data_IF_990326501639
#
_entry.id   IF_990326501639
#
_cell.length_a   1.000
_cell.length_b   1.000
_cell.length_c   1.000
_cell.angle_alpha   90.00
_cell.angle_beta   90.00
_cell.angle_gamma   90.00
#
_symmetry.space_group_name_H-M   'P 1'
#
loop_
_entity.id
_entity.type
_entity.pdbx_description
1 polymer ?
#
# COMPACT_ATOMS: atom_id res chain seq x y z
N UNK A 1 -8.50 -1.88 -23.68
CA UNK A 1 -8.94 -2.49 -22.49
C UNK A 1 -8.81 -3.29 -22.11
N UNK A 2 -7.52 -3.04 -20.74
CA UNK A 2 -7.05 -3.88 -20.35
C UNK A 2 -7.84 -5.35 -19.15
N UNK A 3 -7.69 -6.12 -18.57
CA UNK A 3 -8.55 -7.15 -18.34
C UNK A 3 -7.15 -8.11 -17.23
N UNK A 4 -7.97 -7.39 -15.97
CA UNK A 4 -6.85 -6.87 -14.81
C UNK A 4 -8.08 -7.64 -13.85
N UNK A 5 -8.69 -8.40 -13.61
CA UNK A 5 -9.25 -9.26 -13.18
C UNK A 5 -9.22 -9.95 -11.57
N UNK A 6 -7.73 -10.17 -12.09
CA UNK A 6 -7.20 -11.15 -10.99
C UNK A 6 -6.68 -10.29 -9.11
N UNK A 7 -6.68 -10.85 -8.27
CA UNK A 7 -5.93 -10.64 -7.44
C UNK A 7 -4.70 -11.11 -6.97
N UNK A 8 -3.72 -10.62 -6.05
CA UNK A 8 -2.40 -10.99 -5.93
C UNK A 8 -2.56 -11.44 -4.24
N UNK A 9 -2.69 -13.01 -4.09
CA UNK A 9 -2.68 -13.14 -2.81
C UNK A 9 -1.17 -14.43 -3.31
N UNK A 10 -0.99 -14.41 -1.98
CA UNK A 10 -0.06 -15.67 -1.41
C UNK A 10 1.14 -15.95 -2.64
N UNK A 11 1.63 -14.79 -3.17
CA UNK A 11 2.51 -14.80 -4.64
C UNK A 11 1.87 -15.29 -5.74
N UNK A 12 0.62 -15.58 -5.79
CA UNK A 12 -0.12 -15.73 -7.23
C UNK A 12 -1.15 -14.82 -7.30
N UNK A 13 -1.78 -14.56 -8.64
CA UNK A 13 -2.53 -13.88 -9.51
C UNK A 13 -3.44 -14.85 -9.50
N UNK A 14 -4.77 -14.58 -8.73
CA UNK A 14 -5.62 -15.58 -8.53
C UNK A 14 -7.33 -14.67 -9.08
N UNK A 15 -7.83 -15.75 -9.22
CA UNK A 15 -9.54 -15.42 -9.74
C UNK A 15 -10.05 -14.82 -8.55
N UNK A 16 -10.87 -13.88 -8.17
CA UNK A 16 -12.12 -14.00 -7.61
C UNK A 16 -13.01 -14.69 -7.01
N UNK A 17 -13.33 -15.24 -5.66
CA UNK A 17 -13.75 -16.14 -5.42
C UNK A 17 -15.57 -16.00 -5.73
N UNK A 18 -16.00 -14.48 -5.67
CA UNK A 18 -17.43 -14.25 -6.88
C UNK A 18 -16.86 -12.72 -7.46
N UNK A 19 -16.98 -12.90 -8.85
CA UNK A 19 -16.84 -12.56 -9.51
C UNK A 19 -17.37 -10.84 -10.01
N UNK A 20 -17.48 -10.12 -9.25
CA UNK A 20 -17.88 -8.47 -9.71
C UNK A 20 -17.08 -7.57 -10.01
N UNK A 21 -16.98 -7.80 -11.52
CA UNK A 21 -16.85 -6.60 -12.62
C UNK A 21 -16.52 -5.41 -12.12
N UNK A 22 -15.78 -4.08 -12.35
CA UNK A 22 -15.82 -3.05 -12.16
C UNK A 22 -15.02 -2.09 -12.96
N UNK A 23 -15.65 -1.51 -13.89
CA UNK A 23 -15.21 -0.29 -15.31
C UNK A 23 -14.10 0.56 -14.57
N UNK A 24 -12.87 0.84 -14.42
CA UNK A 24 -11.82 1.45 -14.47
C UNK A 24 -11.55 2.89 -15.73
N UNK A 25 -12.12 3.99 -15.55
CA UNK A 25 -12.43 4.93 -16.65
C UNK A 25 -10.88 5.79 -16.63
N UNK A 26 -10.23 6.19 -17.98
CA UNK A 26 -9.78 6.87 -17.85
C UNK A 26 -10.61 7.87 -18.00
N UNK A 27 -10.15 9.33 -16.89
CA UNK A 27 -10.59 11.15 -16.76
C UNK A 27 -10.47 11.71 -17.94
N UNK A 28 -9.54 11.17 -18.80
CA UNK A 28 -8.50 12.51 -19.74
C UNK A 28 -10.20 12.06 -20.96
N UNK A 29 -10.32 10.65 -21.28
CA UNK A 29 -11.27 10.51 -22.46
C UNK A 29 -12.39 9.90 -22.33
N UNK A 30 -12.73 9.47 -20.77
CA UNK A 30 -14.11 9.50 -20.44
C UNK A 30 -14.45 7.72 -20.59
N UNK A 31 -13.71 7.00 -21.76
CA UNK A 31 -13.50 5.94 -21.73
C UNK A 31 -13.19 4.79 -21.03
N UNK A 32 -13.47 3.76 -21.06
CA UNK A 32 -12.94 2.04 -19.96
C UNK A 32 -11.57 1.72 -20.70
N UNK A 33 -10.52 1.68 -19.74
CA UNK A 33 -9.21 1.71 -19.75
C UNK A 33 -9.19 0.16 -19.01
N UNK A 34 -9.68 0.03 -18.36
CA UNK A 34 -9.57 -1.32 -17.90
C UNK A 34 -10.60 -1.91 -17.04
N UNK A 35 -11.20 -3.32 -16.86
CA UNK A 35 -11.61 -3.71 -15.96
C UNK A 35 -11.12 -4.65 -14.72
N UNK A 36 -11.57 -4.53 -13.88
CA UNK A 36 -11.16 -5.41 -12.24
C UNK A 36 -12.33 -6.27 -11.95
N UNK A 37 -11.90 -6.99 -10.84
CA UNK A 37 -13.21 -7.51 -9.79
C UNK A 37 -13.00 -6.42 -8.85
N UNK A 38 -14.32 -6.22 -8.02
CA UNK A 38 -14.16 -5.79 -6.71
C UNK A 38 -14.18 -7.23 -5.56
N UNK A 39 -13.35 -7.30 -4.48
CA UNK A 39 -12.92 -8.64 -4.06
C UNK A 39 -14.28 -8.67 -2.65
N UNK A 40 -14.15 -9.90 -2.39
CA UNK A 40 -15.67 -10.38 -1.56
C UNK A 40 -14.93 -10.74 -0.41
N UNK A 41 -15.49 -10.71 0.97
CA UNK A 41 -14.99 -11.24 2.06
C UNK A 41 -14.52 -12.61 2.20
N UNK A 42 -14.59 -13.61 1.27
CA UNK A 42 -13.66 -14.45 0.96
C UNK A 42 -12.35 -14.07 0.89
N UNK A 43 -12.22 -13.20 -0.05
CA UNK A 43 -10.88 -13.21 -1.01
C UNK A 43 -9.90 -12.14 -0.07
N UNK A 44 -10.64 -11.73 0.95
CA UNK A 44 -10.13 -10.37 1.85
C UNK A 44 -9.55 -11.37 2.86
N UNK A 45 -10.50 -12.69 3.10
CA UNK A 45 -10.36 -13.85 4.17
C UNK A 45 -8.81 -14.56 3.66
N UNK A 46 -8.96 -14.90 2.67
CA UNK A 46 -8.09 -15.41 1.81
C UNK A 46 -6.46 -14.71 1.74
N UNK A 47 -6.37 -13.90 2.23
CA UNK A 47 -5.92 -12.40 1.54
C UNK A 47 -4.84 -12.31 3.36
N UNK A 48 -5.74 -12.48 3.94
CA UNK A 48 -5.37 -12.05 5.58
C UNK A 48 -4.68 -13.51 6.11
N UNK A 49 -5.09 -15.13 5.45
CA UNK A 49 -4.91 -15.74 5.78
C UNK A 49 -3.52 -16.28 5.46
N UNK A 50 -3.28 -15.28 4.06
CA UNK A 50 -1.70 -15.58 3.85
C UNK A 50 -0.94 -15.14 4.19
N UNK A 51 -1.37 -13.65 4.40
CA UNK A 51 -0.31 -12.72 5.28
C UNK A 51 -0.27 -13.33 6.61
N UNK A 52 -1.17 -14.04 7.78
CA UNK A 52 -1.15 -14.18 8.62
C UNK A 52 0.37 -15.95 8.82
N UNK A 53 -0.20 -16.41 7.58
CA UNK A 53 0.95 -17.42 7.57
C UNK A 53 2.49 -17.06 7.63
N UNK A 54 2.73 -16.20 6.66
CA UNK A 54 3.72 -15.44 6.08
C UNK A 54 4.17 -14.50 6.95
N UNK A 55 3.67 -14.08 8.06
CA UNK A 55 3.67 -13.62 9.57
C UNK A 55 5.21 -14.15 10.41
N UNK A 56 4.79 -15.64 10.62
CA UNK A 56 5.75 -16.58 11.19
C UNK A 56 6.98 -16.23 10.88
N UNK A 57 7.23 -16.52 9.66
CA UNK A 57 8.62 -16.47 9.27
C UNK A 57 9.30 -15.18 8.92
N UNK A 58 8.29 -14.21 8.42
CA UNK A 58 9.12 -12.96 7.99
C UNK A 58 9.43 -12.03 9.01
N UNK A 59 8.01 -11.97 9.87
CA UNK A 59 8.75 -11.28 11.29
C UNK A 59 10.41 -11.43 11.78
N UNK A 60 11.09 -12.71 11.39
CA UNK A 60 12.22 -13.18 12.03
C UNK A 60 13.61 -12.99 10.69
N UNK A 61 13.24 -12.14 9.59
CA UNK A 61 13.85 -11.63 8.35
C UNK A 61 14.95 -11.13 9.16
N UNK A 62 16.26 -10.51 9.30
CA UNK A 62 17.41 -9.42 9.11
C UNK A 62 16.82 -8.31 8.73
N UNK A 63 17.46 -7.59 9.15
CA UNK A 63 17.37 -5.77 8.56
C UNK A 63 18.02 -6.10 7.10
N UNK A 64 18.93 -6.97 7.10
CA UNK A 64 20.00 -7.16 6.21
C UNK A 64 19.21 -7.91 4.62
N UNK A 65 18.39 -8.71 4.94
CA UNK A 65 17.56 -9.33 3.70
C UNK A 65 16.13 -8.40 3.53
N UNK A 66 15.84 -7.89 4.12
CA UNK A 66 14.79 -6.61 3.89
C UNK A 66 15.58 -5.84 3.60
N UNK A 67 16.91 -4.97 3.59
CA UNK A 67 17.43 -4.20 2.71
C UNK A 67 17.59 -4.90 1.13
N UNK A 68 18.12 -5.82 1.31
CA UNK A 68 18.47 -6.82 -0.18
C UNK A 68 17.48 -6.54 -1.02
N UNK A 69 15.88 -6.98 -0.66
CA UNK A 69 14.48 -7.27 -1.04
C UNK A 69 14.27 -5.92 -1.62
N UNK A 70 14.30 -4.92 -0.87
CA UNK A 70 13.86 -3.56 -1.16
C UNK A 70 14.69 -2.59 -2.02
N UNK A 71 15.99 -2.72 -2.21
CA UNK A 71 16.92 -1.88 -3.54
C UNK A 71 16.87 -3.06 -4.26
N UNK A 72 16.66 -4.11 -4.31
CA UNK A 72 15.72 -4.94 -5.07
C UNK A 72 14.59 -4.51 -6.47
N UNK A 73 14.02 -4.92 -5.57
CA UNK A 73 12.67 -3.64 -5.64
C UNK A 73 12.75 -1.98 -6.29
N UNK A 74 13.89 -1.52 -6.40
CA UNK A 74 14.24 -0.27 -6.47
C UNK A 74 14.52 -0.24 -7.58
N UNK A 75 15.47 -0.96 -8.09
CA UNK A 75 15.91 -1.25 -9.31
C UNK A 75 15.29 -1.86 -10.12
N UNK A 76 13.55 -2.59 -9.96
CA UNK A 76 13.02 -2.94 -10.84
C UNK A 76 12.13 -2.39 -11.05
N UNK A 77 11.67 -1.47 -9.96
CA UNK A 77 10.77 0.26 -10.50
C UNK A 77 11.33 0.88 -11.39
N UNK A 78 12.60 1.32 -11.58
CA UNK A 78 13.27 2.49 -11.83
C UNK A 78 13.67 1.86 -12.99
N UNK A 79 13.65 0.55 -13.71
CA UNK A 79 13.40 -0.53 -14.81
C UNK A 79 12.43 0.06 -15.52
N UNK A 80 11.13 -0.39 -14.73
CA UNK A 80 9.80 -0.45 -15.23
C UNK A 80 9.17 1.19 -14.69
N UNK A 81 10.30 2.60 -15.04
CA UNK A 81 9.72 3.59 -14.82
C UNK A 81 8.49 4.22 -15.56
N UNK A 82 8.56 3.61 -16.90
CA UNK A 82 7.50 4.24 -17.90
C UNK A 82 5.79 3.34 -17.73
N UNK A 83 6.50 2.12 -17.40
CA UNK A 83 5.40 1.43 -17.33
C UNK A 83 4.01 1.96 -16.37
N UNK A 84 5.27 2.01 -15.10
CA UNK A 84 4.62 3.21 -14.04
C UNK A 84 3.96 3.88 -14.21
N UNK A 85 4.77 5.02 -15.42
CA UNK A 85 3.89 6.62 -15.42
C UNK A 85 3.05 6.31 -16.22
N UNK A 86 3.17 5.67 -17.55
CA UNK A 86 1.44 4.97 -18.04
C UNK A 86 0.26 4.40 -17.45
N UNK A 87 0.66 3.93 -16.76
CA UNK A 87 -0.57 3.15 -15.66
C UNK A 87 -0.89 4.31 -14.84
N UNK A 88 -0.49 5.03 -14.73
CA UNK A 88 -0.87 6.48 -13.65
C UNK A 88 -1.65 7.26 -14.55
N UNK A 89 -0.46 7.56 -15.69
CA UNK A 89 -1.62 8.78 -16.53
C UNK A 89 -2.94 7.83 -17.23
N UNK A 90 -2.78 6.71 -17.41
CA UNK A 90 -4.31 6.19 -17.53
C UNK A 90 -5.06 6.17 -16.59
N UNK A 91 -5.13 5.68 -15.62
CA UNK A 91 -5.95 5.94 -14.76
C UNK A 91 -6.43 7.15 -13.77
N UNK A 92 -5.66 7.88 -13.69
CA UNK A 92 -5.82 9.51 -12.99
C UNK A 92 -5.76 10.35 -14.04
N UNK A 93 -5.76 10.25 -15.73
CA UNK A 93 -5.49 11.31 -16.72
C UNK A 93 -4.88 12.83 -16.38
N UNK A 94 -3.61 12.18 -15.52
CA UNK A 94 -2.36 13.25 -15.85
C UNK A 94 -1.63 13.52 -17.04
N UNK A 95 -1.30 14.84 -17.46
CA UNK A 95 -0.15 14.86 -17.98
C UNK A 95 0.86 13.88 -17.80
N UNK A 96 1.63 13.33 -18.95
CA UNK A 96 2.69 11.75 -19.12
C UNK A 96 3.75 12.41 -18.19
N UNK A 97 4.47 13.55 -18.97
CA UNK A 97 5.76 14.34 -18.55
C UNK A 97 5.59 14.77 -16.65
N UNK A 98 4.32 15.20 -16.44
CA UNK A 98 4.06 16.05 -15.15
C UNK A 98 3.85 14.64 -14.16
N UNK A 99 3.13 13.62 -14.95
CA UNK A 99 3.17 12.07 -13.99
C UNK A 99 4.44 11.63 -13.87
N UNK A 100 5.86 11.46 -14.68
CA UNK A 100 6.59 10.74 -14.28
C UNK A 100 7.18 11.56 -13.42
N UNK A 101 7.31 13.03 -13.48
CA UNK A 101 8.47 13.71 -13.08
C UNK A 101 7.76 13.92 -11.28
N UNK A 102 6.50 13.92 -11.17
CA UNK A 102 5.65 13.96 -9.39
C UNK A 102 5.49 12.89 -9.05
N UNK A 103 4.50 12.09 -10.30
CA UNK A 103 3.98 10.78 -9.37
C UNK A 103 4.63 9.48 -9.28
N UNK A 104 5.01 9.11 -10.27
CA UNK A 104 5.99 8.14 -10.65
C UNK A 104 7.51 8.35 -9.70
N UNK A 105 8.00 9.47 -9.27
CA UNK A 105 9.16 9.76 -8.99
C UNK A 105 8.64 9.77 -7.53
N UNK A 106 8.05 10.10 -6.69
CA UNK A 106 7.33 10.14 -5.25
C UNK A 106 7.44 8.68 -5.02
N UNK A 107 6.79 7.68 -5.70
CA UNK A 107 7.26 5.98 -5.58
C UNK A 107 8.94 5.98 -5.70
N UNK A 108 9.70 6.22 -6.38
CA UNK A 108 10.85 5.80 -6.37
C UNK A 108 11.46 6.09 -4.69
N UNK A 109 11.37 7.82 -4.64
CA UNK A 109 12.04 8.71 -3.55
C UNK A 109 11.55 7.76 -2.29
N UNK A 110 9.98 7.44 -2.40
CA UNK A 110 9.84 6.76 -0.22
C UNK A 110 10.67 5.26 -0.50
N UNK A 111 10.72 4.89 -1.74
CA UNK A 111 11.44 3.68 -1.36
C UNK A 111 13.21 3.48 -1.42
N UNK A 112 13.80 4.64 -1.71
CA UNK A 112 14.80 5.14 -1.72
C UNK A 112 14.80 5.80 -0.20
N UNK A 113 14.29 6.67 0.10
CA UNK A 113 14.23 7.22 1.67
C UNK A 113 14.39 6.18 3.53
N UNK A 114 13.12 5.03 2.52
CA UNK A 114 12.97 4.24 3.63
C UNK A 114 14.26 3.20 3.60
N UNK A 115 15.13 2.95 2.30
CA UNK A 115 16.41 2.27 2.12
C UNK A 115 17.39 2.83 3.68
N UNK A 116 17.27 4.50 3.20
CA UNK A 116 18.68 4.63 3.80
C UNK A 116 18.30 5.13 5.59
N UNK A 117 16.57 5.17 5.82
CA UNK A 117 16.16 4.75 7.33
C UNK A 117 16.14 3.28 7.53
N UNK A 118 16.02 2.12 6.98
CA UNK A 118 16.36 0.85 7.72
C UNK A 118 17.45 1.00 7.56
N UNK A 119 18.67 0.72 6.61
CA UNK A 119 20.45 1.45 7.27
C UNK A 119 20.57 1.88 8.62
N UNK A 120 20.00 2.84 8.85
CA UNK A 120 20.55 3.60 10.18
C UNK A 120 19.75 3.21 11.27
N UNK A 121 18.19 2.51 11.03
CA UNK A 121 17.56 2.13 12.37
C UNK A 121 17.73 1.28 13.07
N UNK A 122 17.64 1.11 14.39
CA UNK A 122 18.24 0.56 15.37
C UNK A 122 16.68 -0.41 16.02
N UNK A 123 17.09 -1.59 15.62
CA UNK A 123 15.72 -1.82 16.49
C UNK A 123 15.91 -2.59 17.83
N UNK A 124 17.18 -2.53 18.61
CA UNK A 124 17.24 -2.29 19.53
C UNK A 124 18.16 -1.41 20.23
N UNK A 125 17.81 0.14 20.33
CA UNK A 125 18.72 0.89 21.02
C UNK A 125 19.32 1.04 22.05
N UNK A 126 19.10 -0.04 23.03
CA UNK A 126 20.14 -0.52 24.14
C UNK A 126 19.37 0.02 25.20
N UNK A 127 20.07 0.20 26.35
CA UNK A 127 19.57 1.19 27.51
C UNK A 127 20.77 2.20 28.25
N UNK A 128 20.10 2.99 29.09
CA UNK A 128 21.06 4.10 29.56
C UNK A 128 21.91 3.08 30.58
N UNK A 129 23.40 3.51 30.62
CA UNK A 129 24.58 2.47 31.57
C UNK A 129 23.90 2.21 32.45
N UNK A 130 23.30 1.08 33.28
CA UNK A 130 23.01 0.86 34.91
C UNK A 130 21.60 -0.20 34.55
N UNK A 131 20.95 0.33 33.83
CA UNK A 131 19.60 -0.01 33.86
C UNK A 131 19.07 -1.47 33.05
N UNK A 132 17.97 -2.20 33.60
CA UNK A 132 17.99 -3.68 33.52
C UNK A 132 16.71 -3.82 32.41
N UNK A 133 16.20 -2.76 32.02
CA UNK A 133 15.08 -2.94 31.05
C UNK A 133 15.49 -2.71 29.56
N UNK A 134 15.07 -3.96 28.53
CA UNK A 134 15.01 -2.96 27.06
C UNK A 134 14.03 -2.87 26.30
N UNK A 135 14.59 -2.13 25.25
CA UNK A 135 13.60 -1.31 24.43
C UNK A 135 13.57 -2.16 22.89
N UNK A 136 12.83 -3.37 22.66
CA UNK A 136 13.03 -3.61 21.64
C UNK A 136 11.70 -3.11 20.47
N UNK A 137 11.97 -3.68 19.21
CA UNK A 137 10.95 -2.78 18.22
C UNK A 137 10.62 -4.15 17.24
N UNK A 138 9.54 -4.31 17.56
CA UNK A 138 8.86 -5.51 17.01
C UNK A 138 8.05 -4.83 15.57
N UNK A 139 7.54 -5.99 14.83
CA UNK A 139 6.82 -5.68 13.64
C UNK A 139 5.93 -5.89 14.42
N UNK A 140 4.81 -5.44 13.72
CA UNK A 140 3.36 -5.21 14.82
C UNK A 140 2.35 -6.53 14.26
N UNK A 141 2.14 -7.03 13.38
CA UNK A 141 1.63 -7.89 12.58
C UNK A 141 1.34 -7.78 11.15
N UNK A 142 -0.08 -7.88 10.94
CA UNK A 142 -0.89 -7.98 9.98
C UNK A 142 -1.43 -6.60 9.76
N UNK A 143 -1.11 -5.86 8.72
CA UNK A 143 -1.37 -4.53 8.15
C UNK A 143 -2.23 -4.50 7.00
N UNK A 144 -3.73 -4.00 7.20
CA UNK A 144 -4.39 -3.61 6.02
C UNK A 144 -4.06 -2.08 5.75
N UNK A 145 -3.35 -2.19 4.58
CA UNK A 145 -3.18 -0.54 3.51
C UNK A 145 -4.35 -0.39 2.70
N UNK A 146 -4.96 0.79 3.08
CA UNK A 146 -6.30 1.69 2.14
C UNK A 146 -5.61 2.49 1.62
N UNK A 147 -5.53 2.59 0.42
CA UNK A 147 -5.13 4.28 -0.24
C UNK A 147 -6.12 4.78 -1.29
N UNK A 148 -6.06 5.43 -1.11
CA UNK A 148 -7.06 7.04 -2.04
C UNK A 148 -6.55 6.75 -3.22
N UNK A 149 -7.15 7.66 -4.30
CA UNK A 149 -6.89 7.90 -5.84
C UNK A 149 -6.02 8.69 -6.29
N UNK A 150 -5.77 9.80 -5.64
CA UNK A 150 -5.28 10.88 -5.96
C UNK A 150 -4.19 11.47 -6.20
N UNK A 151 -3.06 10.64 -5.08
CA UNK A 151 -1.51 10.56 -5.59
C UNK A 151 -1.47 8.50 -5.12
N UNK A 152 -1.47 7.76 -6.00
CA UNK A 152 -1.96 6.73 -6.03
C UNK A 152 -0.64 5.82 -5.33
N UNK A 153 0.89 5.90 -6.26
CA UNK A 153 1.69 5.47 -6.35
C UNK A 153 2.72 5.66 -4.84
N UNK A 154 2.26 7.32 -4.89
CA UNK A 154 2.63 7.57 -3.26
C UNK A 154 2.06 7.27 -2.23
N UNK A 155 0.85 7.05 -2.24
CA UNK A 155 0.21 6.72 -1.18
C UNK A 155 0.37 4.95 -0.87
N UNK A 156 0.18 4.31 -1.95
CA UNK A 156 0.63 3.27 -1.49
C UNK A 156 2.81 2.74 -0.96
N UNK A 157 2.86 3.67 -1.76
CA UNK A 157 4.60 3.24 -1.24
C UNK A 157 4.85 3.93 0.56
N UNK A 158 4.47 4.98 0.79
CA UNK A 158 4.18 5.14 2.03
C UNK A 158 3.64 4.18 3.01
N UNK A 159 2.93 3.38 2.52
CA UNK A 159 2.67 2.41 3.49
C UNK A 159 2.84 1.02 3.38
N UNK A 160 3.34 0.65 2.35
CA UNK A 160 3.45 -0.81 2.05
C UNK A 160 5.45 -0.79 1.92
N UNK A 161 6.17 0.25 1.66
CA UNK A 161 7.54 0.30 2.28
C UNK A 161 8.10 -0.20 3.53
N UNK A 162 7.98 0.96 4.43
CA UNK A 162 7.69 1.23 5.98
C UNK A 162 7.33 -0.12 6.34
N UNK A 163 6.09 -1.17 5.76
CA UNK A 163 5.75 -2.28 6.61
C UNK A 163 6.52 -3.13 6.23
N UNK A 164 7.13 -3.24 5.25
CA UNK A 164 8.39 -4.48 4.44
C UNK A 164 9.56 -3.91 5.08
N UNK A 165 9.82 -2.68 5.74
CA UNK A 165 11.15 -2.28 6.30
C UNK A 165 11.16 -2.94 7.94
N UNK A 166 9.90 -2.82 8.72
CA UNK A 166 9.75 -2.90 9.81
C UNK A 166 9.28 -4.63 10.12
N UNK A 167 9.29 -5.15 9.12
CA UNK A 167 8.89 -6.89 9.02
C UNK A 167 7.52 -7.09 9.31
N UNK A 168 6.50 -6.58 8.97
CA UNK A 168 5.18 -6.58 8.67
C UNK A 168 4.71 -7.21 7.59
N UNK A 169 3.18 -8.42 7.35
CA UNK A 169 3.04 -8.51 6.08
C UNK A 169 1.69 -8.06 6.20
N UNK A 170 1.11 -7.83 4.69
CA UNK A 170 -0.07 -6.73 4.76
C UNK A 170 -0.96 -7.22 3.41
N UNK A 171 -2.10 -6.51 3.55
CA UNK A 171 -3.01 -6.70 2.30
C UNK A 171 -3.33 -4.90 1.83
N UNK A 172 -2.75 -5.11 0.24
CA UNK A 172 -3.25 -3.18 -0.25
C UNK A 172 -4.93 -3.53 -0.46
N UNK A 173 -5.68 -2.61 -0.14
CA UNK A 173 -6.39 -2.59 -0.98
C UNK A 173 -6.67 -0.60 -1.94
N UNK A 174 -5.92 -0.68 -2.91
CA UNK A 174 -6.08 0.53 -3.87
C UNK A 174 -7.44 1.00 -3.97
N UNK A 175 -7.16 1.96 -4.71
CA UNK A 175 -8.83 2.42 -4.89
C UNK A 175 -8.97 2.46 -5.74
N UNK A 176 -10.57 1.41 -6.22
CA UNK A 176 -11.37 1.05 -7.08
C UNK A 176 -11.05 2.05 -8.33
N UNK A 177 -11.18 3.33 -7.97
CA UNK A 177 -10.43 4.12 -9.47
C UNK A 177 -9.34 4.54 -9.52
N UNK A 178 -8.66 4.12 -9.34
CA UNK A 178 -6.77 4.15 -9.56
C UNK A 178 -6.54 2.70 -8.98
N UNK A 179 -6.63 1.51 -9.63
CA UNK A 179 -5.85 0.54 -9.12
C UNK A 179 -5.10 -0.10 -9.70
N UNK A 180 -4.74 0.42 -11.04
CA UNK A 180 -4.05 0.25 -12.34
C UNK A 180 -1.52 -0.05 -11.64
N UNK A 181 -1.94 1.44 -11.14
CA UNK A 181 -0.30 1.09 -10.49
C UNK A 181 -0.15 0.69 -9.53
N UNK A 182 -1.24 0.27 -8.18
CA UNK A 182 -1.12 -0.83 -7.37
C UNK A 182 -1.10 -2.11 -7.84
N UNK A 183 -1.33 -2.40 -8.84
CA UNK A 183 -1.37 -3.84 -9.27
C UNK A 183 0.15 -3.43 -10.21
N UNK A 184 0.53 -2.73 -10.93
CA UNK A 184 1.75 -2.77 -11.14
C UNK A 184 3.03 -2.81 -10.24
N UNK A 185 2.91 -2.56 -9.06
CA UNK A 185 3.68 -2.27 -8.27
C UNK A 185 3.48 -4.09 -7.26
N UNK A 186 2.68 -4.51 -7.13
CA UNK A 186 2.23 -5.89 -6.93
C UNK A 186 3.30 -6.73 -7.65
N UNK A 187 3.47 -6.76 -9.37
CA UNK A 187 3.92 -7.59 -10.25
C UNK A 187 5.35 -7.00 -9.90
N UNK A 188 6.05 -5.87 -9.39
CA UNK A 188 7.07 -5.67 -9.24
C UNK A 188 7.91 -6.02 -8.12
N UNK A 189 6.85 -6.06 -6.86
CA UNK A 189 7.32 -6.79 -5.80
C UNK A 189 7.25 -8.51 -6.00
N UNK A 190 6.89 -8.39 -6.97
CA UNK A 190 6.73 -10.62 -6.98
C UNK A 190 8.35 -10.90 -7.62
N UNK A 191 8.78 -9.91 -8.88
CA UNK A 191 10.02 -9.82 -9.66
C UNK A 191 10.73 -9.34 -8.31
N UNK A 192 10.84 -9.04 -7.52
CA UNK A 192 11.67 -8.43 -6.50
C UNK A 192 12.11 -9.74 -5.66
N UNK A 193 10.92 -10.74 -5.55
CA UNK A 193 11.35 -11.98 -5.25
C UNK A 193 10.96 -11.86 -3.61
N UNK A 194 9.96 -11.27 -3.04
CA UNK A 194 9.49 -11.16 -1.55
C UNK A 194 8.95 -12.24 -1.21
N UNK A 195 8.39 -12.83 -0.25
CA UNK A 195 8.36 -14.32 0.14
C UNK A 195 6.64 -14.00 -0.18
N UNK A 196 6.08 -15.46 -0.84
CA UNK A 196 4.53 -15.60 -0.34
C UNK A 196 3.88 -15.21 0.21
N UNK A 197 2.68 -14.24 0.17
CA UNK A 197 1.99 -13.59 1.40
C UNK A 197 2.46 -12.83 2.07
N UNK A 198 3.52 -12.05 2.19
CA UNK A 198 4.15 -11.33 2.83
C UNK A 198 3.25 -10.26 2.46
N UNK A 199 2.96 -9.84 0.78
CA UNK A 199 2.49 -8.71 0.15
C UNK A 199 1.16 -9.35 -0.77
N UNK A 200 -0.08 -9.18 -0.51
CA UNK A 200 -1.25 -9.10 -1.04
C UNK A 200 -1.83 -7.58 -1.67
N UNK A 201 -2.64 -8.21 -2.64
CA UNK A 201 -3.20 -7.03 -2.70
C UNK A 201 -4.93 -7.56 -3.35
N UNK A 202 -6.17 -7.21 -2.79
CA UNK A 202 -7.14 -7.48 -3.02
C UNK A 202 -7.81 -5.86 -3.27
N UNK A 203 -8.14 -5.90 -4.81
CA UNK A 203 -9.19 -4.64 -5.34
C UNK A 203 -10.78 -4.50 -4.60
N UNK A 204 -10.79 -3.61 -4.42
CA UNK A 204 -12.39 -3.18 -3.68
C UNK A 204 -12.80 -1.66 -3.25
N UNK A 205 -14.28 -1.73 -2.60
CA UNK A 205 -14.50 -0.35 -2.43
C UNK A 205 -14.21 -0.45 -0.75
N UNK A 206 -14.72 0.83 -0.18
CA UNK A 206 -15.27 0.75 1.26
C UNK A 206 -15.59 0.17 1.94
N UNK A 207 -17.08 -0.46 1.31
CA UNK A 207 -18.07 -0.69 2.06
C UNK A 207 -17.78 -2.54 2.17
N UNK A 208 -17.24 -2.78 0.60
CA UNK A 208 -16.65 -4.20 0.95
C UNK A 208 -15.28 -4.77 1.51
N UNK A 209 -14.59 -4.81 0.71
CA UNK A 209 -13.18 -4.94 1.45
C UNK A 209 -12.24 -3.92 2.02
N UNK A 210 -13.06 -2.69 2.00
CA UNK A 210 -12.75 -1.79 2.92
C UNK A 210 -13.15 -2.24 4.82
N UNK A 211 -14.18 -2.02 4.79
CA UNK A 211 -14.34 -3.32 5.45
C UNK A 211 -14.12 -4.00 6.48
N UNK A 212 -14.10 -4.80 5.48
CA UNK A 212 -13.89 -6.34 6.00
C UNK A 212 -12.34 -6.11 6.68
N UNK A 213 -11.07 -5.32 5.51
CA UNK A 213 -10.18 -5.46 6.45
C UNK A 213 -10.05 -4.65 7.56
N UNK A 214 -10.89 -3.47 8.13
CA UNK A 214 -10.93 -2.70 9.09
C UNK A 214 -11.42 -3.65 10.29
N UNK A 215 -11.96 -4.17 9.95
CA UNK A 215 -12.96 -5.03 11.50
C UNK A 215 -12.05 -6.59 11.14
N UNK A 216 -11.48 -6.85 10.67
CA UNK A 216 -10.86 -8.32 10.92
C UNK A 216 -10.27 -8.78 11.89
N UNK A 217 -10.26 -9.98 12.85
CA UNK A 217 -9.41 -9.86 13.62
C UNK A 217 -8.33 -10.80 13.62
N UNK A 218 -7.79 -10.92 12.49
CA UNK A 218 -6.20 -11.27 12.54
C UNK A 218 -5.61 -10.18 11.81
N UNK A 219 -5.99 -8.98 11.56
CA UNK A 219 -5.25 -7.54 10.91
C UNK A 219 -5.11 -6.87 11.99
N UNK A 220 -3.91 -6.40 12.43
CA UNK A 220 -3.27 -6.10 13.85
C UNK A 220 -3.06 -4.88 13.96
N UNK A 221 -3.11 -3.88 12.70
CA UNK A 221 -3.32 -2.55 12.47
C UNK A 221 -4.12 -2.02 10.86
N UNK A 222 -4.51 -1.02 10.74
CA UNK A 222 -5.35 0.08 9.67
C UNK A 222 -4.52 0.89 9.29
N UNK A 223 -3.87 1.24 8.10
CA UNK A 223 -3.13 2.44 7.59
C UNK A 223 -4.35 2.84 6.49
N UNK A 224 -4.61 3.88 6.66
CA UNK A 224 -5.67 4.46 5.73
C UNK A 224 -5.50 6.41 5.30
N UNK A 225 -5.85 6.41 3.96
CA UNK A 225 -5.66 7.52 3.92
C UNK A 225 -6.73 8.03 3.15
N UNK A 226 -7.69 8.70 3.14
CA UNK A 226 -8.83 9.42 2.59
C UNK A 226 -9.68 10.24 2.91
N UNK A 227 -10.98 9.96 3.13
CA UNK A 227 -12.29 10.89 3.68
C UNK A 227 -12.49 10.50 5.34
N UNK A 228 -12.26 11.88 6.01
CA UNK A 228 -12.87 12.24 7.46
C UNK A 228 -13.77 10.90 7.72
N UNK A 229 -14.68 10.94 6.66
CA UNK A 229 -16.27 10.17 6.70
C UNK A 229 -15.61 8.85 7.17
N UNK A 230 -14.74 8.26 6.16
CA UNK A 230 -14.56 6.74 6.19
C UNK A 230 -13.61 6.77 7.46
N UNK A 231 -12.30 7.23 7.63
CA UNK A 231 -11.79 7.17 8.66
C UNK A 231 -12.28 6.93 9.86
N UNK A 232 -13.35 7.75 10.08
CA UNK A 232 -14.76 7.54 11.22
C UNK A 232 -15.07 6.28 11.19
N UNK A 233 -15.37 5.64 10.06
CA UNK A 233 -15.88 4.10 9.87
C UNK A 233 -15.41 3.07 10.35
N UNK A 234 -13.98 3.24 9.62
CA UNK A 234 -12.41 2.53 10.29
C UNK A 234 -12.05 2.29 11.75
N UNK A 235 -12.23 3.77 12.32
CA UNK A 235 -11.65 3.46 13.48
C UNK A 235 -12.91 3.08 14.64
N UNK A 236 -14.36 3.02 14.18
CA UNK A 236 -15.54 2.41 14.43
C UNK A 236 -15.36 0.99 14.60
N UNK A 237 -15.10 0.18 13.28
CA UNK A 237 -15.11 -1.20 12.87
C UNK A 237 -13.96 -1.68 13.48
N UNK A 238 -12.70 -0.88 13.87
CA UNK A 238 -11.69 -1.66 14.06
C UNK A 238 -11.56 -1.87 15.97
N UNK A 239 -12.65 -1.10 16.28
CA UNK A 239 -12.32 -1.09 18.51
C UNK A 239 -12.49 -2.11 18.71
N UNK A 240 -13.56 -3.13 18.39
CA UNK A 240 -13.68 -4.15 18.47
C UNK A 240 -12.53 -5.44 18.77
N UNK A 241 -11.56 -4.99 17.78
CA UNK A 241 -10.40 -5.87 18.22
C UNK A 241 -9.28 -4.47 18.68
N UNK A 242 -9.05 -3.88 18.95
CA UNK A 242 -8.33 -3.03 19.65
C UNK A 242 -6.99 -2.87 18.70
N UNK A 243 -7.18 -2.90 16.81
CA UNK A 243 -6.01 -2.45 16.53
C UNK A 243 -5.23 -1.67 16.39
N UNK A 244 -4.41 -1.39 15.79
CA UNK A 244 -4.25 -0.02 15.74
C UNK A 244 -4.57 0.74 14.17
N UNK A 245 -4.95 2.13 14.12
CA UNK A 245 -5.43 2.77 13.15
C UNK A 245 -4.48 3.91 12.90
N UNK A 246 -4.03 4.00 11.93
CA UNK A 246 -3.04 5.01 11.26
C UNK A 246 -4.36 5.87 10.27
N UNK A 247 -4.71 6.96 10.52
CA UNK A 247 -5.27 7.95 9.41
C UNK A 247 -4.27 8.98 8.74
N UNK A 248 -5.05 9.46 7.74
CA UNK A 248 -4.48 10.42 6.82
C UNK A 248 -5.35 11.07 6.26
N UNK A 249 -6.47 11.83 6.67
CA UNK A 249 -7.51 12.51 6.42
C UNK A 249 -7.67 13.80 5.57
N UNK A 250 -8.58 14.33 5.21
CA UNK A 250 -8.86 15.56 4.39
C UNK A 250 -8.85 16.29 5.28
N UNK A 251 -8.32 17.40 4.49
CA UNK A 251 -8.17 18.96 5.27
C UNK A 251 -8.28 20.00 4.54
N UNK A 252 -8.12 21.36 4.58
CA UNK A 252 -8.31 22.82 3.97
C UNK A 252 -7.07 23.52 4.88
N UNK A 253 -5.71 23.81 4.21
CA UNK A 253 -5.00 24.72 5.08
C UNK A 253 -5.35 25.92 4.48
N UNK A 254 -4.92 26.87 5.09
CA UNK A 254 -5.02 28.34 4.65
C UNK A 254 -3.77 28.43 3.49
N UNK A 255 -4.19 28.95 2.42
CA UNK A 255 -3.51 29.25 1.02
C UNK A 255 -3.40 30.71 1.55
N UNK A 256 -2.18 31.78 1.61
CA UNK A 256 -2.22 33.36 2.11
C UNK A 256 -1.17 33.63 1.02
N UNK A 257 -1.39 34.19 0.13
CA UNK A 257 -1.18 35.01 -1.16
C UNK A 257 -1.50 36.44 -0.88
N UNK A 258 -0.10 37.05 -1.15
CA UNK A 258 0.17 38.52 -0.53
C UNK A 258 -0.09 39.42 -1.97
N UNK A 259 0.18 40.49 -1.96
CA UNK A 259 -0.27 41.45 -3.05
C UNK A 259 0.81 41.49 -4.25
N UNK A 260 1.97 41.49 -3.46
CA UNK A 260 3.59 41.11 -4.19
C UNK A 260 4.06 39.84 -4.61
N UNK A 261 2.92 38.79 -4.53
CA UNK A 261 2.85 37.42 -5.05
C UNK A 261 2.84 37.69 -6.45
N UNK A 262 1.97 38.35 -6.81
CA UNK A 262 1.85 38.85 -8.63
C UNK A 262 2.35 39.28 -9.06
N UNK A 263 3.59 38.75 -10.06
CA UNK A 263 4.31 39.38 -11.62
C UNK A 263 3.40 40.55 -12.00
#
# INVERSE_FOLDING_TARGET
MLDKKKFYINGEWVNPKNPNNFEVINPSTEEVCAVINLGSSDDTNSAVKAAKKAFETWKETSKEERLKLLEKLLTIYKARWDDMTDAITTELGCPKDWCSANQTSSGAGHIEDFIKRLQDFNFEPGFDKGSVNHIVYEPIGVCGLITPWNWPINQIALKVIPAFATGCTMILKPSEIAPLSGMLFAEMIHEAGFPAGVFNLVNGDGPGVGTDLSGHPDVDMVSFTGSTRAGKLITKNAADTIKRVCLELGGKGGNIVFADSYP
#
